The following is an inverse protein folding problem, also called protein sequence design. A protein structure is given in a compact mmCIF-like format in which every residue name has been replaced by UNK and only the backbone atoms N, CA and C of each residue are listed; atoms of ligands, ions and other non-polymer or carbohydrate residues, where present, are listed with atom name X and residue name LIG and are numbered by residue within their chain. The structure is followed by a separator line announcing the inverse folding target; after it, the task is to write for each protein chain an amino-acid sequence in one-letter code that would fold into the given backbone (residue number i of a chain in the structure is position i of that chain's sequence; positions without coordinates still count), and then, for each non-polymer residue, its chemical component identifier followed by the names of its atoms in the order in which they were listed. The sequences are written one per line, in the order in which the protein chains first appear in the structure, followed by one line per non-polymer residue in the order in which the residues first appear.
data_IF_821993411019
#
_entry.id   IF_821993411019
#
_cell.length_a   1.000
_cell.length_b   1.000
_cell.length_c   1.000
_cell.angle_alpha   90.00
_cell.angle_beta   90.00
_cell.angle_gamma   90.00
#
_symmetry.space_group_name_H-M   'P 1'
#
loop_
_entity.id
_entity.type
_entity.pdbx_description
1 polymer ?
#
# COMPACT_ATOMS: atom_id res chain seq x y z
N UNK A 1 -12.34 13.21 13.45
CA UNK A 1 -11.92 14.74 13.34
C UNK A 1 -12.20 15.25 11.73
N UNK A 2 -12.74 16.32 11.64
CA UNK A 2 -12.79 15.97 9.81
C UNK A 2 -12.46 16.51 8.84
N UNK A 3 -10.73 17.03 9.35
CA UNK A 3 -9.98 17.28 8.08
C UNK A 3 -8.42 16.91 8.63
N UNK A 4 -7.99 16.41 7.78
CA UNK A 4 -6.46 15.08 7.65
C UNK A 4 -5.47 16.37 7.73
N UNK A 5 -5.82 16.99 6.39
CA UNK A 5 -4.96 18.31 5.84
C UNK A 5 -5.62 19.68 5.71
N UNK A 6 -5.03 20.51 6.22
CA UNK A 6 -4.83 22.18 5.90
C UNK A 6 -4.20 23.14 5.31
N UNK A 7 -4.23 23.37 4.14
CA UNK A 7 -3.23 23.57 3.21
C UNK A 7 -2.05 22.88 3.04
N UNK A 8 -0.82 23.31 4.25
CA UNK A 8 0.53 22.92 4.39
C UNK A 8 0.61 22.29 5.59
N UNK A 9 -0.31 21.78 6.37
CA UNK A 9 -0.48 21.57 7.85
C UNK A 9 -1.14 20.22 7.41
N UNK A 10 -0.69 19.05 7.73
CA UNK A 10 -1.35 17.61 7.72
C UNK A 10 -1.12 17.28 9.47
N UNK A 11 -2.05 16.24 9.77
CA UNK A 11 -1.79 15.80 10.98
C UNK A 11 -2.10 13.65 10.76
N UNK A 12 -1.55 13.22 11.53
CA UNK A 12 -1.21 11.84 11.51
C UNK A 12 -1.27 11.14 12.82
N UNK A 13 -1.24 9.97 12.98
CA UNK A 13 -1.57 9.08 14.39
C UNK A 13 -2.76 9.71 14.84
N UNK A 14 -2.53 9.66 16.59
CA UNK A 14 -3.49 10.28 17.89
C UNK A 14 -3.74 11.32 17.52
N UNK A 15 -3.13 12.87 16.79
CA UNK A 15 -3.10 13.74 16.45
C UNK A 15 -4.39 14.24 15.35
N UNK A 16 -4.31 13.26 14.60
CA UNK A 16 -5.84 12.87 13.45
C UNK A 16 -6.93 12.32 14.07
N UNK A 17 -6.86 11.39 14.68
CA UNK A 17 -7.90 10.28 15.16
C UNK A 17 -7.41 10.20 17.01
N UNK A 18 -8.10 10.55 17.80
CA UNK A 18 -8.17 9.53 19.29
C UNK A 18 -9.60 8.30 19.38
N UNK A 19 -8.46 7.23 20.13
CA UNK A 19 -9.38 6.27 19.83
C UNK A 19 -8.70 5.62 21.67
N UNK A 20 -9.98 5.04 22.56
CA UNK A 20 -9.79 3.79 23.09
C UNK A 20 -8.71 3.01 22.94
N UNK A 21 -7.55 2.98 24.18
CA UNK A 21 -6.54 1.88 24.24
C UNK A 21 -6.84 0.03 24.18
N UNK A 22 -8.35 0.30 23.77
CA UNK A 22 -8.67 -1.48 23.74
C UNK A 22 -8.65 -1.70 22.45
N UNK A 23 -7.44 -2.25 22.32
CA UNK A 23 -7.43 -2.99 20.76
C UNK A 23 -5.62 -3.09 20.08
N UNK A 24 -4.67 -2.02 20.59
CA UNK A 24 -3.67 -1.92 20.72
C UNK A 24 -3.67 -1.35 19.18
N UNK A 25 -4.55 -0.59 18.68
CA UNK A 25 -4.83 -0.05 17.08
C UNK A 25 -4.59 1.44 17.17
N UNK A 26 -4.05 1.97 17.40
CA UNK A 26 -3.80 3.53 17.47
C UNK A 26 -2.12 3.80 16.57
N UNK A 27 -0.78 2.63 17.59
CA UNK A 27 0.05 2.54 17.21
C UNK A 27 0.35 2.26 15.68
N UNK A 28 -0.39 1.40 15.24
CA UNK A 28 -0.63 0.49 13.96
C UNK A 28 -1.04 1.63 13.04
N UNK A 29 -2.20 2.26 13.45
CA UNK A 29 -3.02 3.51 12.45
C UNK A 29 -1.86 4.48 12.06
N UNK A 30 -1.29 5.15 13.34
CA UNK A 30 -0.53 6.38 12.86
C UNK A 30 0.65 6.13 12.46
N UNK A 31 1.61 4.80 12.49
CA UNK A 31 2.93 4.27 11.58
C UNK A 31 2.39 4.14 10.10
N UNK A 32 1.07 3.58 10.29
CA UNK A 32 0.27 3.40 8.58
C UNK A 32 0.13 4.72 7.72
N UNK A 33 -0.29 5.73 8.87
CA UNK A 33 -0.74 7.43 8.32
C UNK A 33 0.48 8.04 8.07
N UNK A 34 2.07 8.04 8.85
CA UNK A 34 3.20 8.28 8.29
C UNK A 34 3.53 7.64 7.58
N UNK A 35 3.69 6.39 7.02
CA UNK A 35 4.33 5.65 5.40
C UNK A 35 3.22 6.18 4.79
N UNK A 36 1.90 6.30 4.62
CA UNK A 36 1.10 6.62 3.49
C UNK A 36 1.34 8.02 2.96
N UNK A 37 1.97 8.76 4.12
CA UNK A 37 1.85 10.86 3.88
C UNK A 37 3.57 10.67 3.65
N UNK A 38 4.64 10.24 4.07
CA UNK A 38 5.47 10.55 4.09
C UNK A 38 6.55 10.28 2.32
N UNK A 39 5.71 9.43 1.91
CA UNK A 39 6.71 9.45 0.07
C UNK A 39 5.58 10.34 -0.77
N UNK A 40 4.35 10.55 -0.23
CA UNK A 40 3.48 12.12 -0.84
C UNK A 40 4.09 13.16 -0.91
N UNK A 41 4.82 13.29 -0.05
CA UNK A 41 5.66 14.67 0.57
C UNK A 41 6.83 14.10 -0.20
N UNK A 42 7.80 13.62 -0.22
CA UNK A 42 8.51 13.35 -0.71
C UNK A 42 8.53 13.65 -2.39
N UNK A 43 7.78 12.91 -2.83
CA UNK A 43 7.27 13.46 -4.18
C UNK A 43 7.26 14.91 -4.84
N UNK A 44 6.31 14.96 -3.78
CA UNK A 44 5.78 16.34 -3.98
C UNK A 44 7.10 17.63 -4.40
N UNK A 45 7.66 17.32 -3.20
CA UNK A 45 9.14 17.96 -3.21
C UNK A 45 9.95 18.26 -4.11
N UNK A 46 10.04 16.34 -4.80
CA UNK A 46 10.77 16.30 -6.02
C UNK A 46 10.25 17.15 -7.56
N UNK A 47 8.94 17.65 -7.07
CA UNK A 47 7.97 18.53 -8.04
C UNK A 47 6.81 17.32 -8.75
N UNK A 48 6.41 16.46 -8.05
CA UNK A 48 4.81 15.81 -8.49
C UNK A 48 3.51 16.75 -8.28
N UNK A 49 2.92 16.79 -8.75
CA UNK A 49 1.67 17.44 -8.46
C UNK A 49 0.91 17.53 -6.94
N UNK A 50 0.56 18.86 -6.76
CA UNK A 50 0.22 18.80 -5.44
C UNK A 50 -1.16 18.43 -4.93
N UNK A 51 -1.50 17.88 -5.71
CA UNK A 51 -2.62 16.86 -5.87
C UNK A 51 -2.73 15.52 -5.09
N UNK A 52 -1.57 15.19 -5.27
CA UNK A 52 -0.84 13.96 -4.43
C UNK A 52 -1.47 13.78 -3.38
N UNK A 53 -0.80 15.37 -2.38
CA UNK A 53 -0.83 14.97 -1.17
C UNK A 53 -2.46 15.05 -0.36
N UNK A 54 -3.52 15.73 -1.58
CA UNK A 54 -5.11 15.26 -1.26
C UNK A 54 -5.48 13.95 -0.81
N UNK A 55 -5.06 12.99 -2.23
CA UNK A 55 -4.90 11.72 -1.50
C UNK A 55 -5.01 10.99 -0.25
N UNK A 56 -4.02 11.79 0.62
CA UNK A 56 -3.17 11.17 2.11
C UNK A 56 -4.96 10.85 2.61
N UNK A 57 -5.64 11.92 2.82
CA UNK A 57 -6.73 12.03 3.20
C UNK A 57 -7.86 11.38 2.58
N UNK A 58 -7.66 11.31 1.38
CA UNK A 58 -9.15 10.58 0.66
C UNK A 58 -8.66 8.91 1.23
N UNK A 59 -7.47 8.46 1.30
CA UNK A 59 -6.94 7.27 0.96
C UNK A 59 -7.25 7.22 3.04
N UNK A 60 -6.60 7.72 3.67
CA UNK A 60 -6.36 7.58 5.35
C UNK A 60 -7.80 7.98 6.49
N UNK A 61 -8.66 8.39 5.82
CA UNK A 61 -10.09 9.20 6.29
C UNK A 61 -10.94 7.52 7.04
N UNK A 62 -11.19 7.24 5.13
CA UNK A 62 -12.32 6.22 5.09
C UNK A 62 -11.41 5.21 6.18
N UNK A 63 -10.46 4.87 6.13
CA UNK A 63 -9.88 3.83 7.32
C UNK A 63 -9.66 3.99 8.51
N UNK A 64 -10.00 5.09 9.24
CA UNK A 64 -9.86 5.73 10.32
C UNK A 64 -11.29 5.53 10.74
N UNK A 65 -11.93 6.33 10.00
CA UNK A 65 -13.35 6.14 10.01
C UNK A 65 -14.10 4.81 10.40
N UNK A 66 -13.52 3.58 9.62
CA UNK A 66 -13.82 1.85 10.03
C UNK A 66 -13.21 1.59 10.78
N UNK A 67 -12.41 2.11 11.40
CA UNK A 67 -11.69 1.27 12.44
C UNK A 67 -12.05 2.49 13.96
N UNK A 68 -12.88 3.30 13.59
CA UNK A 68 -13.67 3.85 14.61
C UNK A 68 -14.81 3.16 15.16
N UNK A 69 -15.57 2.92 13.80
CA UNK A 69 -16.80 1.60 13.92
C UNK A 69 -16.53 0.31 14.69
N UNK A 70 -15.14 -0.16 14.25
CA UNK A 70 -15.10 -1.26 14.97
C UNK A 70 -14.86 -1.31 16.05
N UNK A 71 -14.00 -0.61 16.95
CA UNK A 71 -13.41 0.05 18.23
C UNK A 71 -14.86 0.25 18.96
N UNK A 72 -15.62 0.75 18.79
CA UNK A 72 -16.87 1.39 19.04
C UNK A 72 -17.35 -0.07 19.40
N UNK A 73 -18.08 -0.87 18.57
CA UNK A 73 -18.53 -2.45 18.55
C UNK A 73 -18.10 -3.23 19.19
N UNK A 74 -16.30 -3.36 19.42
CA UNK A 74 -15.68 -3.73 20.34
C UNK A 74 -15.66 -3.81 21.99
N UNK A 75 -15.85 -2.28 22.00
CA UNK A 75 -15.79 -1.81 23.29
C UNK A 75 -17.27 -2.02 24.02
N UNK A 76 -18.61 -1.77 23.14
CA UNK A 76 -19.91 -2.20 23.38
C UNK A 76 -19.87 -3.42 23.80
N UNK A 77 -19.27 -4.67 22.80
CA UNK A 77 -19.30 -5.93 23.26
C UNK A 77 -18.72 -6.50 24.42
N UNK A 78 -17.38 -5.42 24.60
CA UNK A 78 -16.26 -5.80 26.22
C UNK A 78 -17.21 -5.17 27.31
N UNK A 79 -17.97 -3.97 27.28
CA UNK A 79 -18.79 -3.44 28.40
C UNK A 79 -20.11 -4.61 28.99
N UNK A 80 -20.54 -5.25 27.85
CA UNK A 80 -21.50 -6.65 28.13
C UNK A 80 -20.92 -7.88 28.48
N UNK A 81 -19.90 -7.88 28.88
CA UNK A 81 -19.37 -9.43 29.34
C UNK A 81 -18.65 -9.75 28.16
N UNK A 82 -18.92 -9.71 26.83
CA UNK A 82 -18.11 -10.61 26.01
C UNK A 82 -16.80 -11.15 25.64
N UNK A 83 -16.13 -11.89 26.19
CA UNK A 83 -14.94 -12.86 25.72
C UNK A 83 -14.44 -12.29 24.49
N UNK A 84 -15.42 -12.48 23.53
CA UNK A 84 -14.99 -12.19 21.94
C UNK A 84 -14.46 -10.61 21.70
N UNK A 85 -14.62 -9.74 22.19
CA UNK A 85 -13.98 -8.42 22.01
C UNK A 85 -12.24 -8.26 22.81
N UNK A 86 -11.88 -9.31 22.92
CA UNK A 86 -10.44 -9.64 23.18
C UNK A 86 -10.04 -10.74 22.18
N UNK A 87 -10.49 -11.11 21.30
CA UNK A 87 -9.51 -12.15 20.40
C UNK A 87 -9.36 -11.00 19.48
N UNK A 88 -7.65 -11.85 19.03
CA UNK A 88 -7.63 -11.04 17.59
C UNK A 88 -7.96 -11.97 16.51
N UNK A 89 -8.59 -11.42 15.72
CA UNK A 89 -9.17 -11.81 14.35
C UNK A 89 -8.72 -11.45 12.98
N UNK A 90 -9.21 -11.46 11.95
CA UNK A 90 -8.74 -11.13 10.97
C UNK A 90 -8.66 -9.78 11.13
N UNK A 91 -10.38 -8.74 10.73
CA UNK A 91 -10.81 -7.79 10.94
C UNK A 91 -9.34 -6.58 11.98
N UNK A 92 -9.43 -7.43 13.27
CA UNK A 92 -8.80 -6.51 14.26
C UNK A 92 -6.93 -6.37 13.92
N UNK A 93 -6.62 -7.22 12.64
CA UNK A 93 -5.30 -7.43 12.55
C UNK A 93 -4.87 -6.17 11.74
N UNK A 94 -5.60 -5.27 11.13
CA UNK A 94 -5.12 -4.03 9.98
C UNK A 94 -4.87 -5.01 8.88
N UNK A 95 -4.25 -6.34 8.58
CA UNK A 95 -3.75 -6.32 7.46
C UNK A 95 -4.12 -6.63 6.42
N UNK A 96 -5.63 -6.61 6.39
CA UNK A 96 -6.44 -6.85 5.24
C UNK A 96 -7.10 -4.98 4.88
N UNK A 97 -6.52 -4.09 5.31
CA UNK A 97 -6.83 -3.07 4.76
C UNK A 97 -6.41 -2.41 3.75
N UNK A 98 -7.06 -2.14 2.69
CA UNK A 98 -6.62 -1.88 1.42
C UNK A 98 -6.84 -0.30 0.89
N UNK A 99 -6.31 0.07 0.30
CA UNK A 99 -7.64 1.42 -0.58
C UNK A 99 -7.80 0.98 -1.90
N UNK A 100 -8.97 0.04 -1.77
CA UNK A 100 -9.58 -0.27 -3.24
C UNK A 100 -10.79 0.79 -3.24
N UNK A 101 -10.99 1.29 -4.84
CA UNK A 101 -11.38 2.43 -4.79
C UNK A 101 -11.46 3.77 -4.60
N UNK A 102 -10.22 3.65 -4.04
CA UNK A 102 -8.95 5.06 -3.96
C UNK A 102 -8.64 5.69 -4.72
N UNK A 103 -7.97 7.02 -4.76
CA UNK A 103 -7.55 7.79 -5.90
C UNK A 103 -6.32 7.43 -6.56
N UNK A 104 -5.86 6.69 -6.12
CA UNK A 104 -4.75 5.81 -6.67
C UNK A 104 -4.40 4.06 -6.76
N UNK A 105 -5.98 4.00 -6.82
CA UNK A 105 -5.67 2.48 -7.28
C UNK A 105 -6.47 2.58 -8.95
N UNK A 106 -5.72 2.09 -9.83
CA UNK A 106 -6.03 1.78 -10.82
C UNK A 106 -5.97 -0.04 -11.16
N UNK A 107 -7.48 -0.24 -12.09
CA UNK A 107 -7.50 -1.86 -12.63
C UNK A 107 -7.62 -2.42 -11.40
N UNK A 108 -8.05 -4.10 -11.50
CA UNK A 108 -9.19 -4.61 -10.64
C UNK A 108 -8.21 -4.73 -9.46
N UNK A 109 -6.83 -4.82 -9.26
CA UNK A 109 -6.02 -4.96 -7.88
C UNK A 109 -5.44 -3.52 -7.32
N UNK A 110 -5.68 -2.47 -7.75
CA UNK A 110 -5.24 -1.07 -7.65
C UNK A 110 -5.74 -0.70 -6.23
N UNK A 111 -4.95 -0.66 -4.89
CA UNK A 111 -5.15 -0.01 -3.76
C UNK A 111 -5.17 -1.54 -2.90
N UNK A 112 -5.07 -3.04 -3.52
CA UNK A 112 -4.61 -3.93 -2.34
C UNK A 112 -3.26 -3.68 -1.99
N UNK A 113 -3.21 -4.21 -0.92
CA UNK A 113 -1.74 -4.40 0.09
C UNK A 113 -1.07 -5.59 -1.22
N UNK A 114 0.51 -5.44 -1.41
CA UNK A 114 1.10 -6.32 -2.62
C UNK A 114 1.22 -7.38 -1.61
N UNK A 115 1.25 -8.30 -2.11
CA UNK A 115 1.27 -9.96 -1.67
C UNK A 115 2.52 -9.96 -1.85
N UNK A 116 3.48 -10.73 -0.73
CA UNK A 116 4.44 -10.95 -0.14
C UNK A 116 4.77 -12.71 -1.46
N UNK A 117 5.98 -12.68 -1.14
CA UNK A 117 5.83 -14.22 -2.28
C UNK A 117 7.65 -14.24 -2.24
N UNK A 118 8.30 -15.58 -1.94
CA UNK A 118 9.53 -16.16 -1.95
C UNK A 118 10.19 -16.43 -2.96
N UNK A 119 11.17 -15.57 -3.06
CA UNK A 119 11.62 -15.84 -4.34
C UNK A 119 13.12 -16.15 -4.70
N UNK A 120 14.33 -15.91 -5.25
CA UNK A 120 15.30 -15.73 -5.42
C UNK A 120 15.68 -14.44 -6.34
N UNK A 121 17.00 -13.94 -5.53
CA UNK A 121 17.40 -12.94 -6.53
C UNK A 121 18.69 -12.75 -8.10
N UNK A 122 19.20 -12.55 -8.46
CA UNK A 122 19.84 -12.72 -10.10
C UNK A 122 21.36 -13.42 -9.54
N UNK A 123 21.41 -13.01 -8.38
CA UNK A 123 23.10 -13.86 -7.78
C UNK A 123 22.62 -14.87 -7.19
N UNK A 124 21.45 -15.32 -7.44
CA UNK A 124 20.49 -16.80 -6.61
C UNK A 124 20.48 -16.54 -5.17
N UNK A 125 20.91 -15.61 -4.84
CA UNK A 125 20.62 -15.23 -3.27
C UNK A 125 18.75 -15.71 -2.82
N UNK A 126 18.67 -16.26 -1.52
CA UNK A 126 16.87 -15.85 -1.22
C UNK A 126 16.23 -14.70 -0.68
N UNK A 127 15.21 -14.56 -1.73
CA UNK A 127 14.87 -12.88 -0.84
C UNK A 127 13.21 -13.16 -0.43
N UNK A 128 12.62 -12.01 -0.51
CA UNK A 128 11.46 -11.92 -0.92
C UNK A 128 10.88 -10.44 -1.20
N UNK A 129 9.56 -10.80 -1.69
CA UNK A 129 9.04 -9.53 -2.85
C UNK A 129 8.85 -8.06 -1.70
N UNK A 130 8.28 -8.58 -0.34
CA UNK A 130 8.72 -7.89 0.69
C UNK A 130 9.90 -6.95 0.75
N UNK A 131 11.18 -7.83 0.70
CA UNK A 131 12.21 -7.18 0.68
C UNK A 131 12.96 -6.15 -0.27
N UNK A 132 12.13 -6.78 -1.48
CA UNK A 132 12.40 -5.99 -2.98
C UNK A 132 11.58 -4.45 -2.80
N UNK A 133 10.24 -4.45 -2.42
CA UNK A 133 9.80 -3.63 -2.35
C UNK A 133 10.43 -2.42 -1.01
N UNK A 134 11.26 -2.68 -0.17
CA UNK A 134 11.42 -1.90 0.54
C UNK A 134 12.39 -1.05 0.45
N UNK A 135 11.82 0.74 0.51
CA UNK A 135 12.43 1.50 -0.11
C UNK A 135 11.50 2.39 -0.09
N UNK A 136 11.98 4.09 -0.53
CA UNK A 136 11.26 4.87 -0.72
C UNK A 136 10.40 5.47 -2.43
N UNK A 137 11.22 4.46 -3.04
CA UNK A 137 10.83 3.89 -4.28
C UNK A 137 9.53 3.43 -4.90
N UNK A 138 8.88 4.01 -6.13
CA UNK A 138 8.35 3.23 -6.83
C UNK A 138 8.80 1.85 -6.78
N UNK A 139 8.06 0.80 -7.32
CA UNK A 139 8.98 -0.45 -7.63
C UNK A 139 7.85 -1.00 -8.73
N UNK A 140 8.24 -1.24 -9.95
CA UNK A 140 7.49 -2.17 -10.95
C UNK A 140 7.98 -3.45 -11.29
N UNK A 141 7.37 -4.42 -10.81
CA UNK A 141 7.72 -5.82 -11.32
C UNK A 141 6.46 -5.94 -12.25
N UNK A 142 7.59 -6.51 -12.97
CA UNK A 142 7.15 -7.41 -14.04
C UNK A 142 7.37 -8.40 -14.63
N UNK A 143 5.92 -9.17 -14.44
CA UNK A 143 5.41 -10.49 -14.78
C UNK A 143 5.98 -10.94 -15.81
N UNK A 144 6.21 -12.97 -15.50
CA UNK A 144 6.41 -13.66 -16.88
C UNK A 144 5.53 -13.50 -18.06
N UNK A 145 5.97 -13.10 -19.10
CA UNK A 145 5.13 -12.82 -20.27
C UNK A 145 4.50 -11.16 -20.78
N UNK A 146 4.96 -10.70 -19.41
CA UNK A 146 4.81 -9.14 -19.84
C UNK A 146 5.20 -8.90 -20.91
N UNK A 147 5.20 -7.55 -21.51
CA UNK A 147 5.25 -6.74 -22.45
C UNK A 147 6.50 -6.26 -21.93
N UNK A 148 7.47 -5.69 -23.44
CA UNK A 148 8.28 -4.55 -23.25
C UNK A 148 7.89 -3.11 -22.75
N UNK A 149 8.57 -2.75 -21.69
CA UNK A 149 8.08 -1.69 -21.43
C UNK A 149 9.56 -0.35 -21.32
N UNK A 150 9.30 0.54 -21.96
CA UNK A 150 10.46 1.76 -22.66
C UNK A 150 11.30 2.13 -21.18
N UNK A 151 12.22 2.88 -21.20
CA UNK A 151 12.96 3.45 -20.66
C UNK A 151 11.85 4.47 -19.06
N UNK A 152 11.72 4.11 -17.89
CA UNK A 152 10.92 4.98 -16.58
C UNK A 152 11.76 5.94 -16.24
N UNK A 153 11.20 6.67 -15.55
CA UNK A 153 12.25 7.56 -14.55
C UNK A 153 12.88 6.63 -13.31
N UNK A 154 14.14 7.48 -13.62
CA UNK A 154 15.02 6.63 -12.62
C UNK A 154 14.94 6.04 -11.24
N UNK A 155 13.81 6.95 -10.57
CA UNK A 155 13.70 6.59 -9.17
C UNK A 155 12.57 5.01 -9.34
N UNK A 156 12.15 5.16 -9.94
CA UNK A 156 11.44 3.63 -10.14
C UNK A 156 11.90 2.17 -10.48
N UNK A 157 11.92 1.69 -9.41
CA UNK A 157 12.96 0.13 -9.61
C UNK A 157 12.50 -0.98 -10.80
N UNK A 158 12.54 -1.17 -11.40
CA UNK A 158 12.23 -2.23 -11.89
C UNK A 158 12.67 -3.97 -11.92
N UNK A 159 12.06 -4.58 -11.55
CA UNK A 159 12.49 -6.07 -11.75
C UNK A 159 11.57 -6.71 -12.39
N UNK A 160 12.55 -7.71 -13.27
CA UNK A 160 11.57 -8.62 -14.31
C UNK A 160 11.43 -10.03 -13.52
N UNK A 161 10.33 -11.00 -13.34
CA UNK A 161 10.43 -12.44 -12.98
C UNK A 161 10.92 -12.74 -14.48
N UNK A 162 11.97 -14.13 -14.01
CA UNK A 162 12.89 -14.47 -14.76
C UNK A 162 14.04 -13.91 -15.30
N UNK A 163 14.20 -12.79 -14.79
CA UNK A 163 15.83 -12.44 -15.24
C UNK A 163 16.17 -11.87 -14.04
N UNK A 164 15.45 -10.71 -12.84
CA UNK A 164 15.97 -9.69 -12.05
C UNK A 164 16.07 -10.99 -11.08
N UNK A 165 14.42 -11.53 -11.00
CA UNK A 165 14.16 -12.16 -9.74
C UNK A 165 13.39 -13.74 -10.26
N UNK A 166 13.97 -14.60 -9.44
CA UNK A 166 13.46 -16.08 -9.89
C UNK A 166 12.70 -16.89 -9.28
N UNK A 167 11.66 -17.23 -9.73
CA UNK A 167 10.34 -17.96 -9.41
C UNK A 167 10.17 -19.18 -9.24
N UNK A 168 11.24 -20.35 -9.34
CA UNK A 168 11.31 -21.30 -8.97
C UNK A 168 10.18 -22.38 -8.44
N UNK A 169 9.29 -22.08 -7.35
CA UNK A 169 8.46 -22.53 -6.68
C UNK A 169 6.67 -22.12 -7.39
N UNK A 170 6.92 -20.47 -8.48
CA UNK A 170 6.01 -20.51 -8.21
C UNK A 170 4.89 -19.20 -7.79
N UNK A 171 5.48 -18.72 -6.63
CA UNK A 171 4.89 -18.19 -5.33
C UNK A 171 4.29 -16.77 -6.22
N UNK A 172 5.22 -15.98 -7.16
CA UNK A 172 5.07 -14.90 -7.35
C UNK A 172 3.70 -15.44 -8.56
N UNK A 173 3.67 -15.76 -9.53
CA UNK A 173 3.03 -16.60 -10.32
C UNK A 173 1.37 -16.28 -9.53
N UNK A 174 1.93 -17.50 -8.92
CA UNK A 174 0.48 -17.39 -7.52
C UNK A 174 -0.13 -16.20 -6.83
N UNK A 175 0.44 -15.48 -6.94
CA UNK A 175 0.61 -14.19 -5.75
C UNK A 175 -0.02 -12.86 -7.18
N UNK A 176 0.55 -13.18 -8.08
CA UNK A 176 0.11 -12.14 -9.11
C UNK A 176 -0.33 -12.30 -10.85
N UNK A 177 -0.18 -13.50 -10.93
CA UNK A 177 -0.53 -13.83 -12.36
C UNK A 177 0.71 -13.93 -13.00
N UNK A 178 0.40 -13.83 -14.25
CA UNK A 178 1.17 -13.67 -15.67
C UNK A 178 1.12 -12.46 -16.54
N UNK A 179 1.67 -12.13 -17.54
CA UNK A 179 1.26 -11.35 -18.69
C UNK A 179 1.13 -9.87 -18.56
N UNK A 180 1.49 -8.92 -16.93
CA UNK A 180 1.07 -7.75 -16.80
C UNK A 180 2.13 -7.34 -15.97
N UNK A 181 2.38 -5.71 -15.99
CA UNK A 181 3.35 -5.08 -14.64
C UNK A 181 2.25 -4.76 -13.49
N UNK A 182 3.00 -4.70 -12.31
CA UNK A 182 2.49 -4.42 -11.11
C UNK A 182 3.20 -3.45 -10.93
N UNK A 183 2.89 -2.15 -10.28
CA UNK A 183 3.82 -1.01 -10.00
C UNK A 183 3.13 -1.16 -8.67
N UNK A 184 4.00 -1.13 -7.43
CA UNK A 184 3.94 -1.08 -6.09
C UNK A 184 4.23 0.58 -5.81
N UNK A 185 3.45 0.76 -5.06
CA UNK A 185 3.86 2.08 -4.28
C UNK A 185 4.84 2.02 -3.19
N UNK A 186 5.26 3.02 -2.91
CA UNK A 186 6.75 3.48 -1.83
C UNK A 186 6.25 2.47 -0.51
N UNK A 187 4.54 2.55 -0.04
CA UNK A 187 4.01 2.18 0.77
C UNK A 187 3.44 0.75 0.94
N UNK A 188 3.86 -0.19 -0.13
CA UNK A 188 3.54 -1.25 -0.28
C UNK A 188 1.96 -1.83 -0.79
N UNK A 189 1.56 -0.62 -1.43
CA UNK A 189 0.29 -0.80 -1.81
C UNK A 189 0.50 -0.85 -3.72
N UNK A 190 -0.18 -1.70 -4.59
CA UNK A 190 -0.63 -2.31 -5.47
C UNK A 190 -1.16 -0.83 -6.07
N UNK A 191 -0.42 0.19 -7.01
CA UNK A 191 -1.17 1.69 -7.98
C UNK A 191 -1.25 1.08 -8.79
N UNK A 192 -1.05 0.24 -9.75
CA UNK A 192 -1.78 -0.31 -10.93
C UNK A 192 -1.39 -1.42 -11.62
N UNK A 193 -2.20 -2.57 -11.94
CA UNK A 193 -1.73 -3.54 -12.66
C UNK A 193 -2.46 -3.48 -14.04
N UNK A 194 -1.22 -3.83 -14.98
CA UNK A 194 -1.31 -3.62 -16.65
C UNK A 194 -0.50 -4.52 -17.45
N UNK A 195 -1.31 -4.46 -18.44
CA UNK A 195 -0.20 -4.84 -20.12
C UNK A 195 -0.11 -3.46 -20.79
N UNK A 196 -0.55 -1.80 -20.33
CA UNK A 196 -0.55 -0.96 -21.27
C UNK A 196 0.69 -0.48 -20.32
N UNK A 197 1.63 -0.02 -21.55
CA UNK A 197 2.74 0.82 -21.61
C UNK A 197 2.32 2.69 -20.91
N UNK A 198 1.26 2.96 -21.73
CA UNK A 198 0.58 4.24 -21.66
C UNK A 198 0.28 4.16 -20.21
N UNK A 199 -0.60 3.33 -19.70
CA UNK A 199 -1.54 3.28 -18.50
C UNK A 199 -0.44 3.08 -17.40
N UNK A 200 0.63 2.75 -17.77
CA UNK A 200 1.62 2.65 -16.60
C UNK A 200 2.54 4.37 -16.47
N UNK A 201 2.85 4.69 -17.84
CA UNK A 201 3.34 6.15 -17.75
C UNK A 201 2.23 7.55 -17.28
N UNK A 202 0.92 7.69 -17.67
CA UNK A 202 -0.22 8.06 -16.74
C UNK A 202 -0.19 7.78 -15.36
N UNK A 203 -0.12 6.81 -14.84
CA UNK A 203 0.49 6.67 -13.24
C UNK A 203 1.41 7.24 -12.73
N UNK A 204 2.46 6.95 -13.68
CA UNK A 204 3.53 7.30 -12.93
C UNK A 204 3.22 9.22 -12.69
N UNK A 205 2.94 9.84 -14.29
CA UNK A 205 2.77 11.21 -14.21
C UNK A 205 2.16 11.60 -12.92
N UNK A 206 0.72 10.76 -12.35
CA UNK A 206 0.09 11.35 -11.35
C UNK A 206 1.11 11.30 -9.78
N UNK A 207 1.98 10.30 -9.48
CA UNK A 207 2.66 10.09 -8.46
C UNK A 207 4.01 10.60 -8.29
#
# INVERSE_FOLDING_TARGET
MERYRVGRVFLAGDAAHVHSPAGGQGLNTGVQDAYNLGWKLARVLAGAPTALLDTYEQERRPIAESMLGLSTRLHDMASKGGRKAYKRDEETSQLLLGYAGGPLARGDRGGERAPDAPCRAADGSATRLFDVYRGPHPTLLSLDGAPDVGPLDPTVRRYRVGADLVDDAGHIRAAYGTGAHVLVRPDGYIGVVTASENALADYLAEV
#
